data_IF_207687411370
#
_entry.id   IF_207687411370
#
_cell.length_a   1.000
_cell.length_b   1.000
_cell.length_c   1.000
_cell.angle_alpha   90.00
_cell.angle_beta   90.00
_cell.angle_gamma   90.00
#
_symmetry.space_group_name_H-M   'P 1'
#
loop_
_entity.id
_entity.type
_entity.pdbx_description
1 polymer ?
#
# COMPACT_ATOMS: atom_id res chain seq x y z
N UNK A 1 57.40 29.36 4.53
CA UNK A 1 55.80 29.01 4.03
C UNK A 1 54.59 28.41 3.26
N UNK A 2 55.05 27.06 3.84
CA UNK A 2 54.38 25.90 3.29
C UNK A 2 53.02 26.50 3.30
N UNK A 3 52.81 26.18 1.93
CA UNK A 3 51.21 25.89 1.65
C UNK A 3 50.64 24.92 2.28
N UNK A 4 49.89 25.04 3.21
CA UNK A 4 48.74 23.61 3.40
C UNK A 4 47.80 23.39 2.38
N UNK A 5 48.56 22.37 1.46
CA UNK A 5 46.83 21.65 0.38
C UNK A 5 46.03 21.73 1.10
N UNK A 6 44.86 22.88 0.58
CA UNK A 6 43.26 22.07 0.43
C UNK A 6 43.30 20.69 0.59
N UNK A 7 42.44 20.55 1.86
CA UNK A 7 41.54 18.98 1.83
C UNK A 7 40.27 18.69 0.93
N UNK A 8 41.10 18.24 -0.16
CA UNK A 8 39.73 17.70 -1.46
C UNK A 8 38.77 16.83 -0.34
N UNK A 9 37.74 17.37 -0.46
CA UNK A 9 36.93 16.82 0.05
C UNK A 9 36.76 15.18 -0.51
N UNK A 10 36.96 14.59 0.96
CA UNK A 10 37.09 12.63 0.79
C UNK A 10 35.24 12.53 0.36
N UNK A 11 35.33 11.82 -0.26
CA UNK A 11 33.92 11.44 -1.10
C UNK A 11 32.96 10.61 0.07
N UNK A 12 32.07 11.68 0.71
CA UNK A 12 31.28 10.82 1.82
C UNK A 12 30.22 9.90 1.09
N UNK A 13 30.43 8.77 1.28
CA UNK A 13 29.64 7.63 0.89
C UNK A 13 28.17 7.62 1.73
N UNK A 14 27.46 7.34 0.10
CA UNK A 14 26.45 7.57 0.82
C UNK A 14 25.38 6.37 1.23
N UNK A 15 24.99 6.24 2.61
CA UNK A 15 24.76 5.49 3.64
C UNK A 15 23.33 5.50 3.38
N UNK A 16 22.47 3.90 3.39
CA UNK A 16 21.13 4.02 3.59
C UNK A 16 21.19 2.80 5.09
N UNK A 17 19.90 2.99 5.72
CA UNK A 17 19.03 2.25 6.41
C UNK A 17 19.21 0.44 6.17
N UNK A 18 19.88 -0.44 6.78
CA UNK A 18 19.21 -1.87 6.15
C UNK A 18 18.48 -2.23 7.73
N UNK A 19 17.33 -2.25 8.25
CA UNK A 19 16.93 -3.09 9.47
C UNK A 19 16.72 -4.40 8.91
N UNK A 20 17.38 -4.71 9.80
CA UNK A 20 17.20 -6.56 9.94
C UNK A 20 15.93 -7.69 10.19
N UNK A 21 15.20 -6.49 11.01
CA UNK A 21 14.00 -7.27 11.42
C UNK A 21 12.90 -6.75 10.78
N UNK A 22 10.97 -7.65 10.91
CA UNK A 22 10.20 -6.32 11.06
C UNK A 22 10.18 -5.78 11.92
N UNK A 23 9.47 -4.15 10.78
CA UNK A 23 8.99 -3.18 12.12
C UNK A 23 7.82 -3.08 11.46
N UNK A 24 7.18 -2.98 12.97
CA UNK A 24 5.43 -2.29 12.78
C UNK A 24 5.18 -1.81 13.76
N UNK A 25 4.27 -1.01 13.52
CA UNK A 25 3.15 -0.10 14.82
C UNK A 25 1.94 0.30 14.11
N UNK A 26 1.00 -0.23 14.85
CA UNK A 26 -0.30 -0.26 14.54
C UNK A 26 -1.35 0.80 15.39
N UNK A 27 -2.09 0.86 14.93
CA UNK A 27 -3.36 2.07 15.46
C UNK A 27 -4.77 1.52 14.75
N UNK A 28 -5.46 0.80 15.64
CA UNK A 28 -6.79 0.32 15.43
C UNK A 28 -6.46 -0.98 14.22
N UNK A 29 -7.61 -0.11 13.33
CA UNK A 29 -7.12 -0.81 11.84
C UNK A 29 -5.69 -0.25 10.71
N UNK A 30 -5.57 0.73 11.51
CA UNK A 30 -4.32 1.35 10.33
C UNK A 30 -3.23 0.68 10.91
N UNK A 31 -1.91 0.67 10.14
CA UNK A 31 -0.68 -0.05 10.67
C UNK A 31 0.55 0.33 9.19
N UNK A 32 1.58 0.42 9.73
CA UNK A 32 2.58 0.48 9.03
C UNK A 32 3.76 -0.38 9.09
N UNK A 33 4.15 -0.89 8.46
CA UNK A 33 5.19 -2.01 8.61
C UNK A 33 6.16 -2.13 7.61
N UNK A 34 7.20 -2.09 8.29
CA UNK A 34 8.30 -2.44 7.37
C UNK A 34 8.96 -3.88 7.31
N UNK A 35 9.18 -4.39 5.90
CA UNK A 35 9.76 -5.61 6.00
C UNK A 35 10.77 -5.46 5.65
N UNK A 36 12.30 -6.56 5.89
CA UNK A 36 13.35 -6.47 5.64
C UNK A 36 14.07 -6.70 4.30
N UNK A 37 14.67 -5.81 3.21
CA UNK A 37 14.83 -6.44 2.00
C UNK A 37 15.79 -5.76 1.35
N UNK A 38 16.45 -5.71 0.69
CA UNK A 38 17.54 -5.68 -0.07
C UNK A 38 17.25 -4.38 -1.65
N UNK A 39 16.00 -3.92 -1.68
CA UNK A 39 15.38 -2.90 -2.46
C UNK A 39 14.85 -1.69 -1.93
N UNK A 40 14.12 -0.71 -2.27
CA UNK A 40 13.42 0.13 -1.49
C UNK A 40 11.72 0.33 -2.44
N UNK A 41 11.11 -0.81 -1.72
CA UNK A 41 9.58 -1.30 -2.09
C UNK A 41 8.75 -0.12 -1.04
N UNK A 42 7.77 0.25 -1.71
CA UNK A 42 6.61 1.12 -0.53
C UNK A 42 4.88 0.29 -1.45
N UNK A 43 4.32 0.27 -0.15
CA UNK A 43 3.18 -0.24 -0.77
C UNK A 43 2.39 0.78 0.15
N UNK A 44 1.17 1.85 -0.32
CA UNK A 44 0.06 1.97 0.41
C UNK A 44 -1.36 1.63 0.20
N UNK A 45 -1.95 1.61 1.08
CA UNK A 45 -3.42 1.42 0.85
C UNK A 45 -4.37 2.38 1.95
N UNK A 46 -5.63 2.58 1.13
CA UNK A 46 -6.30 3.67 1.84
C UNK A 46 -7.81 3.35 1.86
N UNK A 47 -8.60 3.70 2.73
CA UNK A 47 -9.96 2.76 2.34
C UNK A 47 -10.97 4.03 3.24
N UNK A 48 -12.10 4.74 1.85
CA UNK A 48 -12.43 5.70 2.70
C UNK A 48 -14.28 4.96 2.02
N UNK A 49 -14.22 3.84 1.76
CA UNK A 49 -15.22 3.47 1.40
C UNK A 49 -16.91 3.60 2.04
N UNK A 50 -16.51 4.00 3.24
CA UNK A 50 -18.03 4.51 3.64
C UNK A 50 -18.05 6.18 4.14
N UNK A 51 -16.93 6.73 3.53
CA UNK A 51 -17.18 8.49 3.89
C UNK A 51 -17.20 8.39 2.52
N UNK A 52 -16.43 8.37 1.47
CA UNK A 52 -16.49 8.93 0.35
C UNK A 52 -16.16 7.31 -0.68
N UNK A 53 -17.38 7.29 -1.08
CA UNK A 53 -17.45 5.84 -2.15
C UNK A 53 -16.83 5.83 -3.09
N UNK A 54 -16.55 7.06 -4.07
CA UNK A 54 -15.49 7.68 -5.01
C UNK A 54 -13.81 7.28 -4.80
N UNK A 55 -13.48 7.40 -3.92
CA UNK A 55 -12.53 6.81 -3.28
C UNK A 55 -12.00 5.55 -3.00
N UNK A 56 -13.23 4.97 -2.55
CA UNK A 56 -13.81 3.45 -1.94
C UNK A 56 -12.15 2.87 -1.06
N UNK A 57 -11.33 1.34 -1.85
CA UNK A 57 -10.75 0.84 -1.60
C UNK A 57 -9.47 1.11 -2.45
N UNK A 58 -8.50 2.04 -1.78
CA UNK A 58 -7.33 1.62 -2.95
C UNK A 58 -5.97 1.34 -2.60
N UNK A 59 -5.29 0.72 -3.29
CA UNK A 59 -4.02 -0.07 -3.11
C UNK A 59 -3.16 0.53 -3.86
N UNK A 60 -1.47 1.00 -3.29
CA UNK A 60 -0.30 1.84 -4.86
C UNK A 60 0.79 0.64 -3.95
N UNK A 61 1.39 0.16 -5.38
CA UNK A 61 2.86 -0.39 -4.71
C UNK A 61 3.55 0.58 -5.76
N UNK A 62 4.84 0.93 -5.27
CA UNK A 62 5.83 1.36 -5.83
C UNK A 62 7.43 1.04 -5.39
N UNK A 63 7.99 0.59 -6.27
CA UNK A 63 9.47 -0.05 -6.22
C UNK A 63 10.47 0.86 -7.02
N UNK A 64 11.62 1.72 -6.55
CA UNK A 64 12.51 2.47 -7.38
C UNK A 64 13.20 1.86 -8.06
N UNK A 65 13.56 1.23 -7.98
CA UNK A 65 14.51 -0.16 -9.15
C UNK A 65 13.78 -0.41 -10.39
N UNK A 66 12.52 -0.60 -9.91
CA UNK A 66 11.56 -1.59 -11.15
C UNK A 66 10.71 -0.75 -11.44
N UNK A 67 9.69 0.35 -11.01
CA UNK A 67 8.71 0.86 -11.32
C UNK A 67 9.29 2.31 -12.32
N UNK A 68 8.39 2.92 -12.46
CA UNK A 68 8.51 4.45 -13.29
C UNK A 68 8.98 5.12 -12.04
N UNK A 69 9.95 6.45 -12.68
CA UNK A 69 10.50 7.56 -11.99
C UNK A 69 9.33 8.07 -10.70
N UNK A 70 9.95 8.40 -9.33
CA UNK A 70 8.91 8.72 -8.47
C UNK A 70 7.98 10.28 -9.07
N UNK A 71 8.92 11.07 -9.57
CA UNK A 71 8.48 12.38 -10.57
C UNK A 71 6.80 12.19 -11.59
N UNK A 72 7.03 10.68 -11.76
CA UNK A 72 5.91 10.44 -12.94
C UNK A 72 4.98 10.05 -12.30
N UNK A 73 5.28 8.80 -11.31
CA UNK A 73 4.59 8.13 -10.67
C UNK A 73 3.64 8.42 -9.55
N UNK A 74 4.51 9.86 -8.88
CA UNK A 74 3.99 9.88 -7.24
C UNK A 74 3.99 11.54 -7.15
N UNK A 75 4.60 11.83 -8.18
CA UNK A 75 5.12 13.86 -7.46
C UNK A 75 3.93 14.39 -8.07
N UNK A 76 2.80 14.26 -8.95
CA UNK A 76 1.84 14.72 -9.23
C UNK A 76 0.58 14.91 -8.35
N UNK A 77 0.56 13.71 -7.60
CA UNK A 77 -0.39 13.15 -6.58
C UNK A 77 -1.11 14.54 -5.61
N UNK A 78 -2.14 14.39 -5.50
CA UNK A 78 -2.74 15.63 -4.63
C UNK A 78 -3.39 15.08 -3.40
N UNK A 79 -3.15 16.45 -2.26
CA UNK A 79 -4.16 16.26 -1.36
C UNK A 79 -5.47 15.91 -1.66
N UNK A 80 -6.36 14.94 -0.60
CA UNK A 80 -7.37 15.24 -0.67
C UNK A 80 -8.92 15.31 0.40
N UNK A 81 -9.52 15.06 0.43
CA UNK A 81 -10.90 15.49 1.99
C UNK A 81 -11.92 14.02 1.37
N UNK A 82 -11.98 13.84 2.75
CA UNK A 82 -13.59 12.91 2.46
C UNK A 82 -14.83 13.50 1.76
N UNK A 83 -14.69 14.55 2.32
CA UNK A 83 -16.68 15.24 2.49
C UNK A 83 -15.98 16.78 2.36
N UNK A 84 -17.19 17.89 2.09
CA UNK A 84 -17.09 19.10 1.91
C UNK A 84 -17.16 19.56 3.34
N UNK A 85 -18.31 18.59 3.99
CA UNK A 85 -18.42 18.81 5.85
C UNK A 85 -16.79 18.43 6.35
N UNK A 86 -15.76 17.76 6.04
CA UNK A 86 -14.58 17.93 6.36
C UNK A 86 -13.87 19.15 6.44
N UNK A 87 -13.83 19.37 4.63
CA UNK A 87 -13.29 20.99 4.78
C UNK A 87 -13.64 22.14 5.44
N UNK A 88 -15.33 21.96 5.63
CA UNK A 88 -15.84 23.18 6.47
C UNK A 88 -15.32 23.30 7.59
N UNK A 89 -15.39 22.35 8.63
CA UNK A 89 -14.63 22.10 9.81
C UNK A 89 -13.44 22.46 10.29
N UNK A 90 -12.74 21.92 8.71
CA UNK A 90 -11.08 22.19 9.10
C UNK A 90 -11.03 23.63 9.28
N UNK A 91 -11.91 24.49 8.40
CA UNK A 91 -11.69 25.66 8.04
C UNK A 91 -12.23 26.51 9.55
N UNK A 92 -13.25 26.12 9.74
CA UNK A 92 -13.65 26.51 10.85
C UNK A 92 -12.87 26.45 12.49
N UNK A 93 -12.33 25.21 12.21
CA UNK A 93 -10.91 25.04 13.16
C UNK A 93 -9.55 26.17 12.86
N UNK A 94 -9.67 26.92 12.27
CA UNK A 94 -8.28 27.78 11.47
C UNK A 94 -7.44 26.93 10.85
N UNK A 95 -7.92 25.84 10.29
CA UNK A 95 -7.70 25.18 9.13
C UNK A 95 -7.47 25.66 7.76
N UNK A 96 -6.54 25.22 6.76
CA UNK A 96 -7.00 25.48 5.23
C UNK A 96 -7.83 26.68 4.81
N UNK A 97 -7.36 27.83 5.11
CA UNK A 97 -7.87 29.00 5.53
C UNK A 97 -7.40 29.67 4.11
N UNK A 98 -6.54 29.40 3.71
CA UNK A 98 -6.17 30.10 1.87
C UNK A 98 -7.65 29.20 0.86
N UNK A 99 -7.93 28.79 1.46
CA UNK A 99 -9.09 27.69 0.67
C UNK A 99 -8.59 26.55 0.09
N UNK A 100 -9.58 25.41 -0.85
CA UNK A 100 -9.51 24.04 -1.33
C UNK A 100 -9.85 24.42 -2.81
N UNK A 101 -9.94 24.98 -3.42
CA UNK A 101 -10.12 25.26 -5.09
C UNK A 101 -8.96 24.93 -5.56
N UNK A 102 -9.02 24.40 -6.98
CA UNK A 102 -8.00 23.95 -7.56
C UNK A 102 -6.38 23.68 -7.21
N UNK A 103 -6.75 22.97 -5.41
CA UNK A 103 -5.28 22.18 -4.63
C UNK A 103 -5.58 21.41 -4.45
N UNK A 104 -6.61 20.85 -3.48
CA UNK A 104 -7.06 19.75 -3.03
C UNK A 104 -8.33 18.95 -3.49
N UNK A 105 -8.27 17.15 -3.81
CA UNK A 105 -9.49 17.03 -4.16
C UNK A 105 -10.54 16.58 -3.09
N UNK A 106 -11.72 16.93 -3.14
CA UNK A 106 -12.52 16.85 -2.24
C UNK A 106 -13.92 15.45 -3.13
N UNK A 107 -14.23 14.79 -2.59
CA UNK A 107 -15.06 13.86 -2.07
C UNK A 107 -16.58 14.27 -1.74
N UNK A 108 -17.43 13.80 -2.37
CA UNK A 108 -18.55 14.37 -2.64
C UNK A 108 -19.44 12.80 -3.03
N UNK A 109 -19.24 11.94 -1.65
CA UNK A 109 -20.29 10.39 -1.97
C UNK A 109 -19.70 9.37 -3.04
N UNK A 110 -20.26 9.35 -3.76
CA UNK A 110 -19.64 8.72 -5.42
C UNK A 110 -19.10 9.53 -6.09
N UNK A 111 -19.09 10.80 -6.47
CA UNK A 111 -18.23 12.01 -7.15
C UNK A 111 -16.95 12.28 -6.55
N UNK A 112 -16.20 13.02 -7.51
CA UNK A 112 -15.38 14.28 -7.31
C UNK A 112 -16.06 15.48 -7.08
N UNK A 113 -15.68 16.58 -6.35
CA UNK A 113 -16.27 18.08 -6.26
C UNK A 113 -15.93 18.76 -7.56
N UNK A 114 -14.87 18.46 -7.58
CA UNK A 114 -13.87 18.73 -9.25
C UNK A 114 -13.38 17.49 -9.90
N UNK A 115 -13.76 17.30 -10.93
CA UNK A 115 -13.51 16.31 -11.71
C UNK A 115 -11.78 16.48 -12.14
N UNK A 116 -12.05 17.94 -12.86
CA UNK A 116 -10.29 18.27 -13.58
C UNK A 116 -9.58 17.84 -12.29
N UNK A 117 -9.35 17.98 -11.08
CA UNK A 117 -8.22 17.60 -10.23
C UNK A 117 -8.00 16.64 -10.00
N UNK A 118 -8.63 15.33 -10.90
CA UNK A 118 -8.11 14.33 -10.07
C UNK A 118 -7.40 13.50 -11.72
N UNK A 119 -5.73 13.14 -11.41
CA UNK A 119 -5.03 13.05 -12.17
C UNK A 119 -4.64 11.31 -12.76
N UNK A 120 -5.17 10.38 -11.49
CA UNK A 120 -5.03 9.16 -11.34
C UNK A 120 -6.15 8.58 -10.65
N UNK A 121 -6.57 7.48 -11.14
CA UNK A 121 -7.75 7.00 -10.64
C UNK A 121 -7.46 6.39 -9.15
N UNK A 122 -6.39 5.94 -8.44
CA UNK A 122 -5.62 5.52 -6.88
C UNK A 122 -4.95 6.92 -6.64
N UNK A 123 -4.97 8.36 -6.96
CA UNK A 123 -4.67 9.25 -6.62
C UNK A 123 -4.44 9.40 -5.09
N UNK A 124 -5.84 8.87 -4.12
CA UNK A 124 -5.67 9.13 -2.24
C UNK A 124 -4.11 7.84 -2.59
N UNK A 125 -4.35 6.59 -3.03
CA UNK A 125 -3.06 5.80 -2.39
C UNK A 125 -1.49 6.42 -2.55
N UNK A 126 -1.83 6.97 -4.05
CA UNK A 126 -0.19 7.38 -3.98
C UNK A 126 -0.15 8.80 -2.83
N UNK A 127 -1.22 9.48 -2.91
CA UNK A 127 -0.59 11.33 -2.02
C UNK A 127 -0.19 10.07 -0.58
N UNK A 128 -0.91 9.00 0.10
CA UNK A 128 -0.82 8.57 1.29
C UNK A 128 0.83 7.72 1.02
N UNK A 129 1.50 7.77 0.21
CA UNK A 129 2.64 7.20 -0.13
C UNK A 129 3.33 8.52 -0.01
N UNK A 130 3.52 9.55 -0.99
CA UNK A 130 4.01 10.54 -1.00
C UNK A 130 4.47 10.79 0.71
N UNK A 131 3.35 11.01 1.36
CA UNK A 131 3.39 11.29 2.95
C UNK A 131 4.20 10.57 3.98
N UNK A 132 4.27 9.28 3.74
CA UNK A 132 4.89 8.27 3.78
C UNK A 132 6.73 8.35 3.90
N UNK A 133 6.60 8.87 2.56
CA UNK A 133 8.20 9.33 1.87
C UNK A 133 8.75 10.29 2.40
N UNK A 134 7.66 11.47 2.50
CA UNK A 134 7.90 12.79 3.13
C UNK A 134 8.30 12.44 4.61
N UNK A 135 7.52 11.53 5.19
CA UNK A 135 8.13 11.48 6.25
C UNK A 135 9.51 10.66 7.15
N UNK A 136 9.39 9.65 5.98
CA UNK A 136 10.83 9.00 6.10
C UNK A 136 12.11 9.64 5.55
N UNK A 137 11.94 10.82 5.30
CA UNK A 137 12.87 11.50 4.98
C UNK A 137 12.98 12.60 5.62
N UNK A 138 12.86 12.46 7.34
CA UNK A 138 12.76 13.18 8.70
C UNK A 138 14.28 11.88 9.16
N UNK A 139 14.56 10.57 8.41
CA UNK A 139 15.19 9.59 9.34
C UNK A 139 16.53 10.23 8.08
N UNK A 140 16.89 11.39 7.32
CA UNK A 140 17.77 11.76 6.41
C UNK A 140 19.07 11.95 7.93
N UNK A 141 20.22 11.54 7.73
CA UNK A 141 21.67 12.31 7.85
C UNK A 141 22.33 12.01 7.28
N UNK A 142 23.59 13.01 7.07
CA UNK A 142 24.82 13.15 6.69
C UNK A 142 24.94 13.24 5.00
N UNK A 143 23.82 14.04 4.77
CA UNK A 143 23.10 13.62 3.23
C UNK A 143 22.60 12.58 2.69
N UNK A 144 22.13 11.91 3.86
CA UNK A 144 21.30 10.23 2.73
C UNK A 144 19.93 10.46 2.95
N UNK A 145 19.08 9.94 2.13
CA UNK A 145 17.79 9.91 1.76
C UNK A 145 17.12 10.11 2.74
N UNK A 146 17.62 9.06 3.85
CA UNK A 146 16.12 8.61 5.14
C UNK A 146 15.45 7.84 5.11
N UNK A 147 15.41 7.21 3.57
CA UNK A 147 14.76 6.14 3.32
C UNK A 147 15.37 4.91 3.73
N UNK A 148 14.43 3.85 4.69
CA UNK A 148 15.48 2.52 4.87
C UNK A 148 14.96 1.50 4.06
N UNK A 149 15.93 0.21 3.52
CA UNK A 149 15.62 -0.28 2.37
C UNK A 149 14.73 -1.69 2.64
N UNK A 150 13.94 -2.22 2.26
CA UNK A 150 12.92 -2.83 2.30
C UNK A 150 11.55 -3.09 1.80
N UNK A 151 10.12 -3.37 2.06
CA UNK A 151 9.78 -3.16 1.74
C UNK A 151 8.32 -2.41 2.99
N UNK A 152 8.07 -1.58 2.43
CA UNK A 152 7.13 -0.67 3.95
C UNK A 152 5.94 -0.91 3.29
N UNK A 153 4.87 -1.23 3.60
CA UNK A 153 3.23 -1.03 3.96
C UNK A 153 2.90 -0.01 4.75
N UNK A 154 1.91 0.06 4.39
CA UNK A 154 1.08 0.87 5.14
C UNK A 154 -0.30 1.38 4.48
N UNK A 155 -1.61 1.20 5.63
CA UNK A 155 -2.78 1.15 5.90
C UNK A 155 -3.40 2.32 6.36
N UNK A 156 -4.13 3.01 5.68
CA UNK A 156 -4.98 3.79 6.44
C UNK A 156 -3.79 5.01 7.49
N UNK A 157 -2.62 5.08 7.18
CA UNK A 157 -1.82 5.53 8.30
C UNK A 157 -1.79 6.96 8.37
N UNK A 158 -2.01 7.79 9.51
CA UNK A 158 -1.88 9.51 9.64
C UNK A 158 -0.70 10.13 10.02
N UNK A 159 -0.50 11.22 9.62
CA UNK A 159 0.98 11.65 10.47
C UNK A 159 1.77 10.98 11.70
N UNK A 160 0.72 10.78 12.82
CA UNK A 160 1.36 10.61 14.28
C UNK A 160 1.51 9.25 14.01
N UNK A 161 0.96 8.19 13.24
CA UNK A 161 1.19 7.02 12.94
C UNK A 161 2.27 6.46 12.19
N UNK A 162 2.64 7.35 11.52
CA UNK A 162 4.02 7.66 10.57
C UNK A 162 5.32 8.34 11.94
N UNK A 163 4.97 9.58 12.50
CA UNK A 163 6.16 10.03 13.42
C UNK A 163 6.08 8.69 14.48
N UNK A 164 5.21 7.96 14.80
CA UNK A 164 4.88 6.80 15.44
C UNK A 164 6.34 5.57 15.09
N UNK A 165 5.76 5.24 14.06
CA UNK A 165 6.89 4.55 13.34
C UNK A 165 8.05 5.01 13.07
N UNK A 166 8.56 5.79 12.82
CA UNK A 166 9.88 6.22 12.40
C UNK A 166 10.47 6.19 14.20
N UNK A 167 9.93 6.90 15.17
CA UNK A 167 10.66 6.88 16.12
C UNK A 167 10.69 4.96 16.61
N UNK A 168 10.46 4.18 16.12
CA UNK A 168 10.46 2.29 16.12
C UNK A 168 11.48 2.21 15.85
N UNK A 169 11.42 2.63 14.51
CA UNK A 169 12.82 2.70 13.32
C UNK A 169 13.72 2.90 13.99
N UNK A 170 14.21 4.05 14.73
CA UNK A 170 15.22 4.69 15.27
C UNK A 170 15.50 3.54 16.78
N UNK A 171 15.13 2.81 17.39
CA UNK A 171 14.78 2.22 18.56
C UNK A 171 14.78 0.99 18.17
N UNK A 172 15.05 0.44 16.74
CA UNK A 172 14.87 -0.94 16.11
C UNK A 172 16.58 -1.26 15.45
N UNK A 173 16.99 0.23 15.45
CA UNK A 173 18.18 -0.22 14.58
C UNK A 173 19.58 0.87 14.87
N UNK A 174 20.87 0.57 14.75
CA UNK A 174 21.75 0.40 15.30
C UNK A 174 22.55 1.37 14.09
N UNK A 175 23.62 2.14 15.06
CA UNK A 175 24.35 2.45 13.85
C UNK A 175 25.29 1.01 12.70
N UNK A 176 25.44 0.09 12.99
CA UNK A 176 25.81 -1.10 12.16
C UNK A 176 25.10 -1.17 11.20
N UNK A 177 23.36 -0.98 11.29
CA UNK A 177 22.83 -1.10 10.13
C UNK A 177 22.82 -0.03 8.94
N UNK A 178 23.63 0.99 9.31
CA UNK A 178 23.69 2.30 8.18
C UNK A 178 24.98 1.70 7.15
N UNK A 179 24.25 0.64 5.93
CA UNK A 179 24.97 0.20 5.06
C UNK A 179 25.35 1.20 3.83
N UNK A 180 26.64 1.13 2.91
CA UNK A 180 26.57 1.76 1.89
C UNK A 180 25.48 1.48 0.72
N UNK A 181 24.79 2.50 0.16
CA UNK A 181 24.16 2.03 -0.69
C UNK A 181 24.04 0.99 -1.88
N UNK A 182 25.47 1.23 -2.24
CA UNK A 182 25.79 0.25 -3.28
C UNK A 182 25.90 -1.28 -2.60
N UNK A 183 25.79 -1.28 -1.18
CA UNK A 183 25.67 -2.56 -1.27
C UNK A 183 23.94 -3.28 -0.99
N UNK A 184 22.92 -2.31 -1.21
CA UNK A 184 21.75 -2.26 -1.46
C UNK A 184 21.25 -2.16 -3.05
N UNK A 185 22.09 -2.03 -4.04
CA UNK A 185 21.69 -1.67 -5.10
C UNK A 185 21.26 -3.14 -5.97
N UNK A 186 20.01 -3.17 -6.09
CA UNK A 186 19.52 -4.14 -7.01
C UNK A 186 17.91 -4.15 -6.63
N UNK A 187 17.02 -5.06 -7.95
CA UNK A 187 16.26 -5.14 -7.95
C UNK A 187 15.38 -6.96 -6.68
N UNK A 188 14.35 -6.84 -6.47
CA UNK A 188 13.80 -6.82 -5.39
C UNK A 188 14.35 -8.72 -5.98
N UNK A 189 14.68 -9.29 -4.86
CA UNK A 189 15.32 -11.03 -5.24
C UNK A 189 14.31 -11.61 -5.67
N UNK A 190 14.32 -12.63 -6.40
CA UNK A 190 13.33 -13.50 -6.86
C UNK A 190 13.25 -14.92 -5.78
N UNK A 191 12.10 -15.24 -5.39
CA UNK A 191 11.85 -16.17 -4.20
C UNK A 191 12.01 -17.50 -4.69
N UNK A 192 12.96 -18.22 -4.30
CA UNK A 192 13.23 -19.32 -4.41
C UNK A 192 12.12 -20.25 -4.26
N UNK A 193 11.18 -20.52 -4.76
CA UNK A 193 9.98 -21.38 -4.49
C UNK A 193 10.74 -23.01 -4.21
N UNK A 194 11.58 -23.75 -4.78
CA UNK A 194 11.90 -24.88 -4.40
C UNK A 194 12.70 -25.09 -3.30
N UNK A 195 13.37 -24.02 -2.63
CA UNK A 195 14.07 -24.10 -1.13
C UNK A 195 12.68 -23.72 -0.22
N UNK A 196 11.50 -22.68 -0.62
CA UNK A 196 11.01 -21.86 0.01
C UNK A 196 9.77 -23.69 0.25
N UNK A 197 9.36 -23.74 -0.47
CA UNK A 197 8.36 -25.61 -0.61
C UNK A 197 9.37 -26.94 0.38
N UNK A 198 10.59 -27.00 0.02
CA UNK A 198 11.41 -27.85 0.78
C UNK A 198 11.31 -27.26 2.22
N UNK A 199 11.15 -26.14 2.95
CA UNK A 199 10.86 -25.80 4.21
C UNK A 199 9.61 -25.36 4.55
N UNK A 200 8.69 -25.90 4.42
CA UNK A 200 7.40 -25.90 4.07
C UNK A 200 6.61 -27.33 4.48
N UNK A 201 6.87 -27.70 3.23
CA UNK A 201 6.50 -29.42 3.40
C UNK A 201 7.21 -30.29 4.46
N UNK A 202 8.56 -30.03 4.71
CA UNK A 202 9.70 -30.94 5.50
C UNK A 202 9.73 -31.95 4.79
N UNK A 203 10.68 -32.45 4.86
CA UNK A 203 11.30 -34.12 4.56
C UNK A 203 9.86 -35.03 4.72
N UNK A 204 9.89 -35.46 3.88
CA UNK A 204 8.41 -36.62 3.97
C UNK A 204 8.86 -37.64 4.89
N UNK A 205 10.20 -38.15 5.24
CA UNK A 205 10.13 -38.76 6.72
C UNK A 205 9.79 -37.89 8.10
N UNK A 206 8.92 -37.40 8.15
CA UNK A 206 8.28 -37.19 9.27
C UNK A 206 6.96 -37.18 10.10
N UNK A 207 6.68 -37.81 9.03
CA UNK A 207 5.22 -38.70 9.32
C UNK A 207 5.46 -39.94 9.91
N UNK A 208 6.37 -39.86 11.30
CA UNK A 208 5.86 -40.95 12.10
C UNK A 208 4.63 -41.88 12.23
N UNK A 209 4.61 -43.24 11.65
CA UNK A 209 3.24 -43.84 11.60
C UNK A 209 3.32 -44.12 13.16
N UNK A 210 2.67 -43.10 14.02
CA UNK A 210 2.20 -44.02 15.27
C UNK A 210 1.63 -45.27 14.82
N UNK A 211 2.46 -46.67 14.44
CA UNK A 211 1.82 -47.67 15.06
C UNK A 211 1.42 -47.80 16.33
N UNK A 212 0.14 -47.69 16.10
CA UNK A 212 -1.16 -47.90 17.35
C UNK A 212 -0.92 -49.70 17.81
N UNK A 213 -0.32 -49.71 18.92
CA UNK A 213 -1.12 -50.69 19.38
C UNK A 213 -1.77 -51.72 19.47
N UNK A 214 -2.06 -52.81 19.02
CA UNK A 214 -3.35 -53.63 18.82
C UNK A 214 -3.66 -54.03 20.49
N UNK A 215 -4.70 -54.11 20.80
CA UNK A 215 -5.47 -54.15 21.71
C UNK A 215 -6.84 -54.24 22.03
N UNK A 216 -7.30 -54.85 21.59
CA UNK A 216 -8.22 -55.82 22.13
C UNK A 216 -10.18 -55.38 21.16
N UNK A 217 -10.92 -56.31 20.87
CA UNK A 217 -12.14 -56.05 19.99
C UNK A 217 -12.99 -55.49 21.13
N UNK A 218 -14.64 -55.35 20.51
CA UNK A 218 -15.48 -55.61 21.16
C UNK A 218 -16.67 -54.24 20.20
N UNK A 219 -16.98 -55.14 19.14
CA UNK A 219 -18.49 -55.16 18.92
C UNK A 219 -19.67 -54.42 19.31
N UNK A 220 -20.34 -53.32 18.94
CA UNK A 220 -21.21 -53.70 17.64
C UNK A 220 -21.95 -52.30 17.81
N UNK A 221 -21.70 -51.53 16.17
CA UNK A 221 -22.76 -51.41 15.16
C UNK A 221 -23.73 -50.75 15.21
N UNK A 222 -24.10 -49.15 14.94
CA UNK A 222 -24.77 -49.30 13.54
C UNK A 222 -24.59 -47.67 12.82
N UNK A 223 -24.34 -48.25 11.79
CA UNK A 223 -24.00 -47.16 10.46
C UNK A 223 -24.96 -46.01 10.09
N UNK A 224 -24.45 -45.00 9.97
CA UNK A 224 -24.58 -43.91 8.44
C UNK A 224 -23.72 -43.52 8.22
N UNK A 225 -23.19 -43.87 6.37
CA UNK A 225 -22.45 -43.08 5.41
C UNK A 225 -23.18 -42.68 5.01
N UNK A 226 -22.89 -41.02 5.04
CA UNK A 226 -23.28 -40.06 4.43
C UNK A 226 -22.64 -39.67 2.65
N UNK A 227 -22.82 -40.50 1.86
CA UNK A 227 -22.24 -40.52 0.39
C UNK A 227 -21.93 -39.11 0.51
N UNK A 228 -20.62 -38.53 -0.42
CA UNK A 228 -20.56 -37.69 -1.45
C UNK A 228 -21.58 -38.04 -3.00
N UNK A 229 -22.95 -37.94 -3.35
CA UNK A 229 -23.43 -37.83 -4.28
C UNK A 229 -23.36 -36.99 -5.50
N UNK A 230 -22.86 -36.97 -6.55
CA UNK A 230 -22.88 -36.30 -7.64
C UNK A 230 -24.52 -36.15 -7.95
N UNK A 231 -25.40 -35.13 -8.32
CA UNK A 231 -26.49 -35.14 -8.91
C UNK A 231 -26.09 -33.78 -10.08
N UNK A 232 -26.56 -34.38 -11.06
CA UNK A 232 -26.67 -33.56 -12.84
C UNK A 232 -27.85 -33.31 -12.39
N UNK A 233 -28.12 -32.28 -13.16
CA UNK A 233 -30.05 -31.56 -13.81
C UNK A 233 -30.09 -30.63 -12.53
N UNK A 234 -31.03 -29.86 -13.26
CA UNK A 234 -31.47 -29.05 -14.10
C UNK A 234 -31.73 -27.74 -14.62
N UNK A 235 -31.52 -26.78 -15.73
CA UNK A 235 -31.57 -25.86 -16.28
C UNK A 235 -33.06 -25.42 -15.91
N UNK A 236 -32.91 -24.03 -15.35
CA UNK A 236 -34.35 -22.87 -16.12
C UNK A 236 -33.65 -21.45 -16.11
N UNK A 237 -34.34 -21.63 -17.25
CA UNK A 237 -33.75 -20.39 -18.14
C UNK A 237 -34.78 -19.46 -17.10
N UNK A 238 -34.43 -17.54 -16.94
CA UNK A 238 -35.61 -16.99 -16.87
C UNK A 238 -35.05 -15.75 -17.82
N UNK A 239 -35.44 -16.03 -19.50
CA UNK A 239 -35.23 -15.01 -20.15
C UNK A 239 -36.28 -13.88 -19.75
N UNK A 240 -35.67 -12.94 -19.90
CA UNK A 240 -36.61 -11.46 -19.98
C UNK A 240 -36.61 -10.87 -20.87
N UNK A 241 -37.76 -10.67 -21.58
CA UNK A 241 -37.45 -9.84 -23.13
C UNK A 241 -37.64 -8.74 -22.91
N UNK A 242 -36.96 -8.07 -24.29
CA UNK A 242 -36.58 -7.03 -24.81
C UNK A 242 -37.77 -5.61 -24.63
N UNK A 243 -37.64 -4.58 -24.20
CA UNK A 243 -38.61 -3.34 -24.90
C UNK A 243 -37.72 -2.31 -25.50
N UNK A 244 -38.88 -2.45 -27.09
CA UNK A 244 -38.17 -1.04 -28.25
C UNK A 244 -37.98 -0.10 -28.15
N UNK A 245 -36.81 0.34 -28.96
CA UNK A 245 -36.88 1.84 -29.52
C UNK A 245 -37.64 2.65 -29.17
N UNK A 246 -37.18 4.18 -28.91
CA UNK A 246 -38.34 5.62 -29.66
C UNK A 246 -37.22 6.50 -29.87
N UNK A 247 -37.18 6.39 -31.06
CA UNK A 247 -36.89 7.78 -31.50
C UNK A 247 -37.40 9.38 -30.94
N UNK A 248 -36.54 10.25 -30.76
CA UNK A 248 -36.59 11.37 -30.56
C UNK A 248 -36.14 12.88 -31.08
N UNK A 249 -35.54 13.61 -32.14
CA UNK A 249 -35.46 14.13 -32.75
C UNK A 249 -35.74 15.19 -31.89
N UNK A 250 -34.76 16.21 -31.22
CA UNK A 250 -35.27 17.53 -31.32
C UNK A 250 -34.26 18.62 -31.06
N UNK A 251 -34.48 19.10 -32.25
CA UNK A 251 -33.49 20.32 -32.45
C UNK A 251 -34.45 21.64 -32.02
N UNK A 252 -33.70 22.63 -31.10
CA UNK A 252 -34.06 23.75 -30.63
C UNK A 252 -32.81 25.34 -30.21
N UNK A 253 -32.45 25.42 -31.28
CA UNK A 253 -32.20 27.04 -31.24
C UNK A 253 -30.37 27.42 -30.32
N UNK A 254 -29.88 28.06 -31.64
CA UNK A 254 -29.07 28.86 -31.30
C UNK A 254 -29.34 30.06 -31.06
N UNK A 255 -28.71 30.94 -29.61
CA UNK A 255 -28.77 32.32 -28.98
C UNK A 255 -27.78 32.44 -29.22
N UNK A 256 -27.77 33.92 -29.97
CA UNK A 256 -26.98 34.87 -29.84
C UNK A 256 -26.72 35.86 -29.10
N UNK A 257 -25.84 36.29 -28.88
CA UNK A 257 -24.94 37.15 -28.21
C UNK A 257 -24.38 38.28 -28.42
N UNK A 258 -25.44 39.27 -29.07
CA UNK A 258 -24.49 41.01 -29.09
C UNK A 258 -23.89 41.40 -27.78
#
# INVERSE_FOLDING_TARGET
PEVEGEEGQRPVLKLVLRPREVISVTRGSSFVTLYPEDTFRFTSGVDRHKEAPVIGKQWFSWCMWEDMHYRYSLGDARPFLSSPQQAIGMREAGWLQAGVDGVVMVAHGERWYDTDLVRHEDEPARRQMQDLIGHLALLARSGHSGLPAGHIVCYDADPELFAAFLARVLESCGPEDWVPLRDIMGPSRPVDYEALMDSVLGSPDEFEEDEGTEGEEGEEGEGAAAAYGGGEGEEEDEEYEGAQEGDGEDEVEEGEYE
#
